data_IF_584546408991
#
_entry.id   IF_584546408991
#
_cell.length_a   1.000
_cell.length_b   1.000
_cell.length_c   1.000
_cell.angle_alpha   90.00
_cell.angle_beta   90.00
_cell.angle_gamma   90.00
#
_symmetry.space_group_name_H-M   'P 1'
#
loop_
_entity.id
_entity.type
_entity.pdbx_description
1 polymer ?
#
# COMPACT_ATOMS: atom_id res chain seq x y z
N UNK A 1 -24.11 34.78 -45.33
CA UNK A 1 -23.05 33.99 -44.79
C UNK A 1 -23.46 34.03 -43.09
N UNK A 2 -24.33 33.03 -43.16
CA UNK A 2 -24.90 32.94 -41.58
C UNK A 2 -23.73 32.68 -40.66
N UNK A 3 -23.25 33.29 -39.82
CA UNK A 3 -22.54 33.00 -38.46
C UNK A 3 -23.21 31.10 -37.89
N UNK A 4 -22.30 30.34 -37.74
CA UNK A 4 -22.30 29.11 -36.99
C UNK A 4 -21.94 29.75 -35.48
N UNK A 5 -23.01 29.57 -34.85
CA UNK A 5 -22.91 30.12 -33.27
C UNK A 5 -22.12 28.41 -32.67
N UNK A 6 -21.13 29.07 -32.24
CA UNK A 6 -20.35 28.00 -31.59
C UNK A 6 -21.05 27.80 -30.22
N UNK A 7 -21.95 26.19 -30.20
CA UNK A 7 -22.66 26.12 -29.56
C UNK A 7 -21.59 25.74 -28.25
N UNK A 8 -21.35 26.30 -26.99
CA UNK A 8 -20.51 25.88 -26.14
C UNK A 8 -21.51 24.70 -25.24
N UNK A 9 -20.88 23.43 -25.74
CA UNK A 9 -21.50 21.96 -25.22
C UNK A 9 -20.30 21.31 -24.69
N UNK A 10 -21.30 22.66 -23.10
CA UNK A 10 -20.69 21.84 -22.00
C UNK A 10 -21.18 20.46 -21.37
N UNK A 11 -20.32 19.43 -21.75
CA UNK A 11 -20.52 17.96 -21.57
C UNK A 11 -21.36 18.31 -20.20
N UNK A 12 -22.62 17.97 -20.35
CA UNK A 12 -23.44 17.77 -19.10
C UNK A 12 -22.77 16.41 -18.69
N UNK A 13 -21.84 16.16 -17.46
CA UNK A 13 -21.93 15.01 -17.29
C UNK A 13 -23.08 14.34 -16.75
N UNK A 14 -23.65 13.11 -16.94
CA UNK A 14 -24.75 12.35 -16.24
C UNK A 14 -24.34 11.40 -15.33
N UNK A 15 -25.54 11.49 -14.48
CA UNK A 15 -25.17 10.33 -12.84
C UNK A 15 -25.14 9.11 -13.93
N UNK A 16 -25.51 8.22 -14.67
CA UNK A 16 -25.04 6.83 -15.52
C UNK A 16 -23.21 6.82 -15.96
N UNK A 17 -22.93 7.92 -16.42
CA UNK A 17 -21.40 8.44 -17.16
C UNK A 17 -20.40 8.74 -15.82
N UNK A 18 -20.84 9.31 -14.54
CA UNK A 18 -20.15 9.31 -13.14
C UNK A 18 -20.10 7.85 -12.78
N UNK A 19 -21.62 7.31 -12.48
CA UNK A 19 -21.19 5.29 -12.29
C UNK A 19 -20.52 4.62 -12.83
N UNK A 20 -20.26 5.23 -14.54
CA UNK A 20 -19.47 4.28 -14.94
C UNK A 20 -18.32 4.54 -15.17
N UNK A 21 -17.17 5.61 -14.26
CA UNK A 21 -16.28 6.29 -14.59
C UNK A 21 -15.79 5.71 -12.58
N UNK A 22 -16.78 5.12 -12.03
CA UNK A 22 -16.44 4.49 -10.54
C UNK A 22 -16.26 3.40 -10.61
N UNK A 23 -17.09 2.99 -11.57
CA UNK A 23 -16.82 0.97 -11.97
C UNK A 23 -15.37 0.93 -12.36
N UNK A 24 -15.39 1.36 -13.64
CA UNK A 24 -13.98 1.44 -13.90
C UNK A 24 -12.92 1.84 -13.11
N UNK A 25 -12.81 2.95 -12.53
CA UNK A 25 -11.72 3.19 -11.50
C UNK A 25 -11.39 1.95 -10.47
N UNK A 26 -12.74 1.35 -9.89
CA UNK A 26 -12.57 0.28 -9.17
C UNK A 26 -11.91 -1.13 -9.72
N UNK A 27 -12.12 -1.59 -11.13
CA UNK A 27 -11.19 -2.07 -11.97
C UNK A 27 -10.11 -2.12 -11.95
N UNK A 28 -9.76 -1.38 -12.18
CA UNK A 28 -8.26 -0.60 -12.18
C UNK A 28 -7.33 -0.57 -10.99
N UNK A 29 -7.96 -0.52 -9.98
CA UNK A 29 -7.42 -0.45 -8.61
C UNK A 29 -7.42 -2.01 -8.21
N UNK A 30 -8.61 -2.72 -8.76
CA UNK A 30 -8.95 -4.00 -8.21
C UNK A 30 -7.34 -5.20 -8.42
N UNK A 31 -6.84 -5.81 -7.56
CA UNK A 31 -5.67 -6.44 -7.56
C UNK A 31 -5.67 -7.67 -8.39
N UNK A 32 -6.67 -8.24 -8.68
CA UNK A 32 -7.58 -9.55 -8.88
C UNK A 32 -7.75 -9.10 -10.87
N UNK A 33 -7.46 -7.94 -11.20
CA UNK A 33 -8.35 -7.30 -12.61
C UNK A 33 -7.20 -7.68 -13.39
N UNK A 34 -7.46 -7.77 -14.75
CA UNK A 34 -6.63 -7.90 -16.03
C UNK A 34 -5.96 -6.71 -16.27
N UNK A 35 -6.44 -5.50 -16.05
CA UNK A 35 -5.95 -4.61 -16.42
C UNK A 35 -5.98 -3.51 -15.14
N UNK A 36 -4.86 -3.40 -15.07
CA UNK A 36 -4.20 -2.75 -13.75
C UNK A 36 -3.49 -1.48 -13.59
N UNK A 37 -3.47 -0.52 -12.83
CA UNK A 37 -2.64 0.43 -13.38
C UNK A 37 -1.60 0.22 -12.79
N UNK A 38 -0.19 0.47 -13.78
CA UNK A 38 1.31 0.20 -13.75
C UNK A 38 1.59 1.15 -12.63
N UNK A 39 1.54 2.41 -12.80
CA UNK A 39 2.23 3.75 -12.10
C UNK A 39 1.22 4.87 -12.44
N UNK A 40 0.84 4.79 -11.03
CA UNK A 40 -0.14 6.36 -11.09
C UNK A 40 0.59 7.92 -12.34
N UNK A 41 1.61 8.29 -11.61
CA UNK A 41 2.26 9.05 -12.82
C UNK A 41 1.95 9.58 -14.44
N UNK A 42 1.94 8.49 -14.89
CA UNK A 42 1.74 8.24 -16.08
C UNK A 42 0.67 7.77 -16.86
N UNK A 43 -0.53 7.58 -16.05
CA UNK A 43 -1.48 6.84 -15.90
C UNK A 43 -2.58 8.04 -15.77
N UNK A 44 -2.35 8.75 -17.16
CA UNK A 44 -3.68 10.12 -17.84
C UNK A 44 -5.09 9.84 -17.27
N UNK A 45 -5.40 8.54 -18.32
CA UNK A 45 -7.13 8.20 -18.25
C UNK A 45 -7.31 7.41 -16.66
N UNK A 46 -6.29 7.18 -15.48
CA UNK A 46 -7.05 7.05 -14.59
C UNK A 46 -7.19 8.15 -13.90
N UNK A 47 -6.13 9.48 -14.19
CA UNK A 47 -6.23 10.82 -13.44
C UNK A 47 -7.53 11.50 -13.91
N UNK A 48 -7.51 11.29 -15.58
CA UNK A 48 -9.09 11.63 -16.12
C UNK A 48 -10.52 11.39 -15.18
N UNK A 49 -10.48 9.81 -14.87
CA UNK A 49 -11.31 9.42 -14.36
C UNK A 49 -11.92 9.83 -13.07
N UNK A 50 -10.49 10.08 -12.51
CA UNK A 50 -11.30 10.40 -10.84
C UNK A 50 -11.16 12.04 -10.66
N UNK A 51 -10.63 12.98 -11.62
CA UNK A 51 -11.31 14.49 -12.15
C UNK A 51 -12.25 14.69 -12.45
N UNK A 52 -13.45 13.66 -13.16
CA UNK A 52 -14.60 13.69 -13.91
C UNK A 52 -15.40 13.55 -12.91
N UNK A 53 -14.65 12.56 -11.41
CA UNK A 53 -16.09 12.31 -10.50
C UNK A 53 -15.81 13.06 -9.43
N UNK A 54 -14.70 13.99 -9.02
CA UNK A 54 -14.34 15.13 -7.92
C UNK A 54 -14.85 16.03 -9.11
N UNK A 55 -14.83 16.49 -10.30
CA UNK A 55 -15.97 17.80 -10.23
C UNK A 55 -17.51 17.19 -10.37
N UNK A 56 -18.05 16.51 -10.36
CA UNK A 56 -19.17 16.11 -10.30
C UNK A 56 -19.53 16.48 -8.80
N UNK A 57 -18.68 15.53 -8.06
CA UNK A 57 -18.99 15.56 -6.90
C UNK A 57 -18.89 17.27 -6.17
N UNK A 58 -18.14 17.88 -6.65
CA UNK A 58 -18.12 19.36 -6.70
C UNK A 58 -19.15 20.09 -7.02
N UNK A 59 -19.44 19.98 -8.58
CA UNK A 59 -20.85 21.08 -8.88
C UNK A 59 -21.85 20.48 -8.54
N UNK A 60 -22.01 19.34 -8.09
CA UNK A 60 -24.02 19.23 -8.38
C UNK A 60 -24.57 19.30 -7.00
N UNK A 61 -23.96 19.55 -5.78
CA UNK A 61 -24.35 19.61 -4.23
C UNK A 61 -24.72 20.97 -4.57
N UNK A 62 -24.70 22.26 -5.68
CA UNK A 62 -25.07 23.37 -5.58
C UNK A 62 -26.79 23.05 -6.11
N UNK A 63 -27.31 21.97 -6.84
CA UNK A 63 -28.41 21.61 -7.80
C UNK A 63 -29.35 20.74 -6.55
N UNK A 64 -29.53 21.80 -5.50
CA UNK A 64 -30.74 21.01 -4.81
C UNK A 64 -30.83 20.14 -4.07
N UNK A 65 -30.68 18.90 -4.83
CA UNK A 65 -30.08 17.32 -4.15
C UNK A 65 -29.37 16.53 -5.26
N UNK A 66 -28.67 15.69 -4.13
CA UNK A 66 -27.15 15.50 -4.99
C UNK A 66 -28.04 13.49 -4.52
N UNK A 67 -27.64 13.14 -6.02
CA UNK A 67 -28.11 11.70 -6.48
C UNK A 67 -27.54 10.58 -4.77
N UNK A 68 -28.37 9.64 -4.76
CA UNK A 68 -28.20 8.86 -3.94
C UNK A 68 -27.28 7.87 -4.54
N UNK A 69 -27.43 7.70 -5.57
CA UNK A 69 -26.79 6.29 -6.40
C UNK A 69 -25.32 6.71 -6.64
N UNK A 70 -24.66 7.68 -6.82
CA UNK A 70 -23.40 8.47 -6.95
C UNK A 70 -22.67 8.74 -5.40
N UNK A 71 -23.85 8.78 -4.16
CA UNK A 71 -23.09 9.23 -3.00
C UNK A 71 -22.80 7.81 -2.45
N UNK A 72 -23.69 7.40 -2.54
CA UNK A 72 -23.10 5.72 -2.34
C UNK A 72 -22.09 5.00 -2.61
N UNK A 73 -21.62 4.79 -4.26
CA UNK A 73 -20.95 4.36 -5.23
C UNK A 73 -19.94 5.10 -4.91
N UNK A 74 -19.50 6.60 -4.54
CA UNK A 74 -18.17 7.07 -4.17
C UNK A 74 -17.51 7.21 -2.90
N UNK A 75 -18.78 7.19 -1.62
CA UNK A 75 -18.18 6.35 -0.42
C UNK A 75 -18.02 4.67 -0.34
N UNK A 76 -18.48 4.24 -1.52
CA UNK A 76 -17.59 2.39 -1.28
C UNK A 76 -16.08 2.36 -2.13
N UNK A 77 -16.16 3.34 -3.06
CA UNK A 77 -15.12 3.44 -3.63
C UNK A 77 -13.91 3.88 -2.81
N UNK A 78 -14.20 5.13 -2.18
CA UNK A 78 -12.73 5.32 -1.11
C UNK A 78 -12.95 4.22 -0.11
N UNK A 79 -13.71 3.83 0.53
CA UNK A 79 -13.78 2.52 1.58
C UNK A 79 -12.88 1.48 1.27
N UNK A 80 -13.14 1.29 -0.24
CA UNK A 80 -12.74 -0.03 -0.85
C UNK A 80 -11.04 0.52 -1.32
N UNK A 81 -10.85 1.54 -1.51
CA UNK A 81 -9.33 2.31 -1.66
C UNK A 81 -8.78 2.14 -0.40
N UNK A 82 -9.38 2.27 0.29
CA UNK A 82 -8.91 2.93 2.32
C UNK A 82 -8.46 1.37 2.71
N UNK A 83 -9.43 -0.05 2.59
CA UNK A 83 -9.23 -1.03 2.59
C UNK A 83 -7.71 -1.74 1.79
N UNK A 84 -8.07 -1.03 0.71
CA UNK A 84 -6.78 -1.76 -0.14
C UNK A 84 -5.70 -1.28 0.54
N UNK A 85 -5.31 -0.49 0.34
CA UNK A 85 -4.35 0.68 1.15
C UNK A 85 -3.45 -0.02 2.57
N UNK A 86 -4.72 -0.36 3.47
CA UNK A 86 -3.97 -0.66 5.06
C UNK A 86 -3.68 -2.16 4.10
N UNK A 87 -4.29 -3.28 3.32
CA UNK A 87 -3.56 -4.49 3.17
C UNK A 87 -2.56 -4.19 2.40
N UNK A 88 -2.03 -3.54 1.79
CA UNK A 88 -1.03 -3.43 0.90
C UNK A 88 0.43 -2.53 2.04
N UNK A 89 -0.19 -1.50 2.98
CA UNK A 89 0.96 -1.71 4.25
C UNK A 89 1.25 -2.78 4.79
N UNK A 90 0.31 -3.38 5.33
CA UNK A 90 0.76 -4.96 5.94
C UNK A 90 2.01 -6.17 5.04
N UNK A 91 1.58 -5.71 3.53
CA UNK A 91 2.28 -6.42 2.81
C UNK A 91 3.49 -5.88 2.67
N UNK A 92 3.81 -4.52 2.92
CA UNK A 92 5.18 -3.97 2.69
C UNK A 92 5.96 -4.09 4.46
N UNK A 93 4.89 -4.40 5.45
CA UNK A 93 5.48 -4.65 6.73
C UNK A 93 6.30 -5.88 6.56
N UNK A 94 5.16 -7.00 6.08
CA UNK A 94 6.29 -8.31 5.82
C UNK A 94 7.62 -8.43 5.21
N UNK A 95 7.10 -7.52 4.11
CA UNK A 95 8.71 -7.59 3.00
C UNK A 95 9.72 -6.58 3.67
N UNK A 96 9.52 -6.01 4.98
CA UNK A 96 10.53 -5.17 5.68
C UNK A 96 10.61 -6.04 6.40
N UNK A 97 10.22 -7.01 7.26
CA UNK A 97 10.98 -8.14 8.32
C UNK A 97 11.74 -9.02 7.45
N UNK A 98 11.15 -9.45 6.38
CA UNK A 98 11.70 -10.50 5.65
C UNK A 98 13.25 -9.61 4.89
N UNK A 99 13.12 -8.56 4.52
CA UNK A 99 14.25 -8.22 4.24
C UNK A 99 15.20 -7.63 5.42
N UNK A 100 15.03 -7.50 6.50
CA UNK A 100 16.15 -7.43 7.92
C UNK A 100 16.43 -8.91 8.30
N UNK A 101 15.47 -9.46 7.99
CA UNK A 101 16.17 -11.54 8.39
C UNK A 101 16.90 -11.70 7.35
N UNK A 102 16.78 -11.09 6.10
CA UNK A 102 17.96 -11.59 4.83
C UNK A 102 19.07 -10.53 5.21
N UNK A 103 18.83 -9.37 5.76
CA UNK A 103 20.21 -9.01 5.80
C UNK A 103 20.89 -9.51 7.32
N UNK A 104 20.45 -10.14 8.32
CA UNK A 104 21.07 -10.09 9.13
C UNK A 104 21.38 -11.44 9.21
N UNK A 105 20.76 -12.81 8.37
CA UNK A 105 21.25 -13.86 7.87
C UNK A 105 22.75 -13.24 6.82
N UNK A 106 22.63 -12.42 6.16
CA UNK A 106 24.05 -11.72 5.05
C UNK A 106 25.43 -11.83 6.02
N UNK A 107 24.74 -10.80 7.04
CA UNK A 107 25.76 -10.49 8.14
C UNK A 107 26.45 -11.35 8.69
N UNK A 108 25.55 -12.59 9.17
CA UNK A 108 25.96 -13.94 9.55
C UNK A 108 26.72 -14.80 8.99
N UNK A 109 26.01 -14.90 8.03
CA UNK A 109 26.90 -15.84 6.70
C UNK A 109 28.66 -15.19 6.54
N UNK A 110 28.67 -13.65 6.05
CA UNK A 110 29.79 -12.84 5.93
C UNK A 110 30.92 -12.90 7.13
N UNK A 111 30.29 -13.34 8.57
CA UNK A 111 31.23 -13.26 9.61
C UNK A 111 32.01 -14.42 9.75
N UNK A 112 30.68 -15.93 9.43
CA UNK A 112 31.46 -17.08 9.48
C UNK A 112 32.15 -17.25 8.37
N UNK A 113 31.80 -16.59 7.05
CA UNK A 113 33.10 -16.84 5.90
C UNK A 113 34.53 -16.27 6.15
N UNK A 114 34.66 -14.68 7.15
CA UNK A 114 35.83 -14.02 7.61
C UNK A 114 36.53 -15.04 8.39
N UNK A 115 35.61 -15.51 9.71
CA UNK A 115 36.32 -16.74 10.65
C UNK A 115 36.71 -17.84 9.73
N UNK A 116 35.81 -18.45 8.70
CA UNK A 116 36.67 -19.73 8.17
C UNK A 116 38.71 -19.33 7.17
N UNK A 117 38.16 -17.64 6.76
CA UNK A 117 39.31 -17.37 5.75
C UNK A 117 40.33 -17.16 6.93
N UNK A 118 39.98 -16.56 8.17
CA UNK A 118 41.31 -16.48 8.87
C UNK A 118 41.51 -17.87 9.57
N UNK A 119 41.30 -18.84 9.25
CA UNK A 119 41.14 -20.05 10.05
C UNK A 119 41.39 -19.88 11.73
N UNK A 120 40.45 -19.20 12.46
CA UNK A 120 40.46 -18.73 13.49
C UNK A 120 39.74 -20.13 14.46
N UNK A 121 40.65 -20.58 15.35
CA UNK A 121 40.60 -21.41 16.03
C UNK A 121 39.12 -22.10 16.53
N UNK A 122 37.86 -21.57 16.55
CA UNK A 122 36.93 -22.69 16.82
C UNK A 122 35.98 -21.83 15.69
N UNK A 123 36.22 -22.04 14.15
CA UNK A 123 35.66 -21.79 12.89
C UNK A 123 34.71 -23.04 12.66
N UNK A 124 34.86 -24.17 13.19
CA UNK A 124 34.52 -25.53 12.85
C UNK A 124 33.62 -25.62 14.04
N UNK A 125 33.35 -24.99 14.93
CA UNK A 125 32.45 -24.94 15.74
C UNK A 125 31.43 -23.82 15.36
N UNK A 126 31.06 -22.96 15.06
CA UNK A 126 31.06 -21.85 13.91
C UNK A 126 30.17 -22.24 12.84
N UNK A 127 30.98 -23.17 11.78
CA UNK A 127 30.29 -24.28 10.87
C UNK A 127 29.49 -25.52 11.72
N UNK A 128 29.31 -25.53 12.34
CA UNK A 128 28.38 -26.27 13.31
C UNK A 128 27.13 -25.72 13.48
N UNK A 129 27.06 -24.50 14.25
CA UNK A 129 26.08 -23.62 14.64
C UNK A 129 25.18 -23.27 13.30
N UNK A 130 26.33 -22.90 12.22
CA UNK A 130 25.75 -22.19 11.11
C UNK A 130 24.40 -23.03 10.57
N UNK A 131 24.95 -24.30 10.52
CA UNK A 131 23.58 -25.32 9.94
C UNK A 131 22.28 -25.49 10.33
N UNK A 132 22.03 -24.77 11.51
CA UNK A 132 20.59 -24.40 12.05
C UNK A 132 19.94 -23.10 11.09
N UNK A 133 20.55 -22.48 10.38
CA UNK A 133 20.30 -21.06 9.59
C UNK A 133 20.71 -20.99 8.11
N UNK A 134 21.31 -22.30 7.81
CA UNK A 134 21.84 -22.44 6.15
C UNK A 134 21.72 -23.42 5.77
N UNK A 135 21.75 -23.91 4.70
CA UNK A 135 21.23 -25.12 3.84
C UNK A 135 22.59 -25.38 3.52
N UNK A 136 22.64 -27.21 3.49
CA UNK A 136 24.04 -28.15 3.74
C UNK A 136 24.71 -27.51 2.68
N UNK A 137 24.13 -26.94 1.45
CA UNK A 137 25.04 -26.50 0.21
C UNK A 137 25.78 -25.56 0.78
N UNK A 138 25.50 -24.70 1.56
CA UNK A 138 26.27 -23.89 2.29
C UNK A 138 27.37 -23.92 2.90
N UNK A 139 26.90 -24.77 3.94
CA UNK A 139 28.18 -25.73 4.84
C UNK A 139 28.74 -26.12 4.27
N UNK A 140 28.40 -27.13 3.03
CA UNK A 140 29.84 -27.96 2.56
C UNK A 140 30.56 -27.05 2.04
N UNK A 141 30.18 -25.73 0.66
CA UNK A 141 30.98 -24.38 0.46
C UNK A 141 31.57 -23.91 1.36
N UNK A 142 31.19 -23.56 2.46
CA UNK A 142 31.86 -23.00 3.30
C UNK A 142 33.38 -24.10 4.28
N UNK A 143 32.86 -25.20 4.09
CA UNK A 143 33.66 -26.52 4.97
C UNK A 143 34.72 -26.80 3.77
N UNK A 144 34.70 -26.74 2.75
CA UNK A 144 35.86 -26.44 1.36
C UNK A 144 36.66 -25.75 1.65
N UNK A 145 35.87 -24.57 1.75
CA UNK A 145 37.04 -23.19 2.00
C UNK A 145 38.07 -23.49 2.89
N UNK A 146 37.48 -23.76 4.71
CA UNK A 146 37.75 -24.08 5.94
C UNK A 146 38.54 -25.36 5.75
N UNK A 147 38.71 -26.19 4.70
CA UNK A 147 39.73 -27.50 4.52
C UNK A 147 40.73 -26.94 3.45
N UNK A 148 40.46 -26.08 2.89
CA UNK A 148 41.34 -25.50 1.59
C UNK A 148 43.06 -25.48 2.35
N UNK A 149 43.92 -25.97 1.83
CA UNK A 149 45.30 -25.51 2.38
C UNK A 149 45.67 -23.89 1.62
N UNK A 150 45.26 -23.26 0.64
CA UNK A 150 45.62 -22.34 -0.12
C UNK A 150 44.43 -21.55 -0.36
N UNK A 151 44.24 -20.11 -0.30
CA UNK A 151 43.31 -19.21 -0.85
C UNK A 151 43.59 -18.91 -2.20
N UNK A 152 44.46 -19.41 -3.24
CA UNK A 152 45.20 -19.97 -4.58
C UNK A 152 44.20 -20.95 -5.34
N UNK A 153 43.66 -21.67 -4.52
CA UNK A 153 43.27 -22.99 -5.75
C UNK A 153 42.49 -22.59 -5.99
N UNK A 154 41.89 -23.61 -7.70
CA UNK A 154 40.72 -22.94 -8.41
C UNK A 154 39.30 -23.07 -7.24
N UNK A 155 39.28 -24.29 -6.79
CA UNK A 155 37.57 -24.63 -5.82
C UNK A 155 37.37 -23.84 -5.09
N UNK A 156 38.99 -23.00 -4.22
CA UNK A 156 38.80 -22.36 -3.15
C UNK A 156 37.98 -20.81 -3.41
N UNK A 157 38.63 -20.47 -4.73
CA UNK A 157 38.07 -19.46 -5.19
C UNK A 157 36.70 -19.51 -6.00
N UNK A 158 36.34 -20.35 -6.66
CA UNK A 158 34.97 -20.94 -6.61
C UNK A 158 33.63 -20.71 -5.90
N UNK A 159 33.85 -21.95 -4.63
CA UNK A 159 33.49 -21.86 -3.44
C UNK A 159 33.60 -20.19 -2.98
N UNK A 160 34.49 -19.53 -2.96
CA UNK A 160 34.16 -17.96 -2.33
C UNK A 160 33.77 -17.13 -3.48
N UNK A 161 33.46 -17.46 -4.70
CA UNK A 161 32.35 -16.43 -5.47
C UNK A 161 31.30 -16.81 -5.27
N UNK A 162 30.75 -18.31 -5.05
CA UNK A 162 29.26 -18.60 -4.54
C UNK A 162 29.41 -18.20 -3.41
N UNK A 163 29.74 -18.37 -2.35
CA UNK A 163 28.97 -17.46 -1.20
C UNK A 163 28.97 -15.83 -1.20
N UNK A 164 29.73 -15.35 -2.18
CA UNK A 164 29.89 -14.08 -2.12
C UNK A 164 28.78 -13.72 -2.80
N UNK A 165 28.19 -14.49 -3.67
CA UNK A 165 27.00 -13.69 -4.47
C UNK A 165 25.77 -14.49 -3.70
N UNK A 166 26.18 -15.14 -2.76
CA UNK A 166 24.63 -15.78 -1.98
C UNK A 166 24.50 -14.55 -0.86
N UNK A 167 25.52 -13.68 0.02
CA UNK A 167 25.71 -12.72 0.17
C UNK A 167 24.78 -12.09 -0.29
N UNK A 168 26.21 -11.45 -1.48
CA UNK A 168 25.07 -10.30 -2.52
C UNK A 168 23.73 -10.38 -2.69
N UNK A 169 23.16 -11.56 -2.89
CA UNK A 169 21.67 -11.60 -3.21
C UNK A 169 20.69 -11.48 -2.26
N UNK A 170 21.36 -12.12 -0.69
CA UNK A 170 20.48 -11.65 1.13
C UNK A 170 20.77 -10.63 1.22
N UNK A 171 21.65 -8.99 0.75
CA UNK A 171 21.93 -8.27 0.76
C UNK A 171 20.92 -7.30 0.12
N UNK A 172 21.26 -7.39 -0.95
CA UNK A 172 20.29 -6.44 -2.08
C UNK A 172 18.85 -6.83 -2.15
N UNK A 173 18.25 -7.91 -2.10
CA UNK A 173 17.32 -8.37 -2.00
C UNK A 173 15.94 -7.62 -2.95
N UNK A 174 16.55 -7.62 -4.11
CA UNK A 174 16.45 -7.41 -5.53
C UNK A 174 14.36 -7.48 -5.52
N UNK A 175 14.42 -8.36 -5.73
CA UNK A 175 12.80 -9.35 -5.69
C UNK A 175 12.05 -8.49 -4.54
N UNK A 176 12.21 -8.83 -3.66
CA UNK A 176 12.25 -7.77 -2.67
C UNK A 176 11.29 -6.14 -2.56
N UNK A 177 12.71 -5.96 -2.95
CA UNK A 177 12.31 -4.06 -3.72
C UNK A 177 11.31 -3.55 -4.81
N UNK A 178 11.36 -4.80 -5.75
CA UNK A 178 10.92 -4.65 -7.02
C UNK A 178 9.18 -4.74 -6.55
N UNK A 179 9.09 -5.71 -5.74
CA UNK A 179 7.10 -6.43 -5.17
C UNK A 179 7.07 -5.32 -4.13
N UNK A 180 8.02 -4.08 -2.97
CA UNK A 180 7.89 -3.12 -2.48
C UNK A 180 7.52 -1.81 -3.20
N UNK A 181 8.29 -1.91 -4.41
CA UNK A 181 7.84 -0.55 -5.15
C UNK A 181 6.59 -0.63 -5.85
N UNK A 182 6.53 -1.77 -6.41
CA UNK A 182 5.06 -2.08 -7.21
C UNK A 182 3.79 -1.93 -5.96
N UNK A 183 4.10 -2.33 -4.97
CA UNK A 183 2.83 -2.30 -4.08
C UNK A 183 2.70 -0.15 -4.06
N UNK A 184 3.78 0.23 -3.63
CA UNK A 184 3.98 1.74 -3.26
C UNK A 184 3.37 2.29 -4.48
N UNK A 185 3.75 2.12 -5.60
CA UNK A 185 2.82 2.61 -6.72
C UNK A 185 1.32 2.53 -6.63
N UNK A 186 0.79 1.44 -6.79
CA UNK A 186 -0.30 0.88 -6.00
C UNK A 186 -1.20 1.72 -4.96
N UNK A 187 -0.03 1.91 -3.92
CA UNK A 187 -0.89 2.65 -3.00
C UNK A 187 -0.78 4.44 -2.89
N UNK A 188 -0.01 4.79 -4.15
CA UNK A 188 -0.02 5.85 -4.13
C UNK A 188 -1.98 6.28 -5.10
N UNK A 189 -1.97 4.90 -6.06
CA UNK A 189 -3.23 5.72 -6.69
C UNK A 189 -4.64 5.41 -5.38
N UNK A 190 -4.31 4.17 -4.80
CA UNK A 190 -5.39 4.42 -3.53
C UNK A 190 -5.50 5.50 -2.99
N UNK A 191 -4.06 6.32 -2.77
CA UNK A 191 -4.27 7.39 -1.39
C UNK A 191 -4.47 8.68 -2.49
N UNK A 192 -4.57 8.29 -3.72
CA UNK A 192 -4.65 9.74 -4.55
C UNK A 192 -6.81 9.56 -4.78
N UNK A 193 -6.88 8.24 -4.41
CA UNK A 193 -8.49 8.31 -4.63
C UNK A 193 -9.02 8.92 -3.59
N UNK A 194 -8.01 8.05 -2.44
CA UNK A 194 -8.88 8.80 -0.94
C UNK A 194 -8.96 9.99 -0.52
N UNK A 195 -7.73 10.96 -1.10
CA UNK A 195 -7.85 11.71 -1.41
C UNK A 195 -8.80 12.98 -2.01
N UNK A 196 -8.94 12.57 -3.10
CA UNK A 196 -9.10 13.74 -4.03
C UNK A 196 -10.89 13.73 -3.69
N UNK A 197 -11.59 12.26 -3.57
CA UNK A 197 -12.71 11.72 -3.52
C UNK A 197 -13.52 12.14 -2.43
N UNK A 198 -12.59 11.77 -1.14
CA UNK A 198 -12.65 11.91 0.02
C UNK A 198 -13.38 13.41 0.49
N UNK A 199 -12.20 13.88 -0.04
CA UNK A 199 -12.53 15.69 -0.12
C UNK A 199 -13.40 16.51 -0.54
N UNK A 200 -14.00 15.71 -2.09
CA UNK A 200 -15.06 16.52 -2.39
C UNK A 200 -16.00 15.81 -1.70
N UNK A 201 -16.41 14.70 -1.28
CA UNK A 201 -17.76 13.84 -0.56
C UNK A 201 -17.88 14.87 0.97
N UNK A 202 -16.65 15.59 0.91
CA UNK A 202 -16.48 15.76 2.38
C UNK A 202 -17.95 17.16 2.58
N UNK A 203 -17.83 17.68 0.96
CA UNK A 203 -18.59 19.35 1.02
C UNK A 203 -20.25 18.68 0.80
N UNK A 204 -20.51 17.76 0.23
CA UNK A 204 -21.56 17.03 0.06
C UNK A 204 -22.12 16.52 1.96
N UNK A 205 -23.41 17.18 2.07
CA UNK A 205 -24.40 16.62 3.28
C UNK A 205 -24.79 15.16 2.68
N UNK A 206 -24.60 14.50 3.86
CA UNK A 206 -25.24 12.72 3.96
C UNK A 206 -26.92 12.74 3.04
N UNK A 207 -27.13 12.20 2.67
CA UNK A 207 -28.73 12.31 1.91
C UNK A 207 -29.23 11.52 3.48
N UNK A 208 -29.98 12.70 3.59
CA UNK A 208 -31.28 12.43 4.56
C UNK A 208 -31.80 11.07 3.95
N UNK A 209 -32.17 9.62 4.81
CA UNK A 209 -33.13 8.73 4.57
C UNK A 209 -34.38 9.29 4.29
N UNK A 210 -34.69 9.44 3.55
CA UNK A 210 -35.96 9.33 3.36
C UNK A 210 -36.80 8.49 4.12
N UNK A 211 -37.34 8.07 4.95
CA UNK A 211 -38.46 7.03 5.92
C UNK A 211 -39.25 7.27 4.35
N UNK A 212 -40.10 6.22 3.79
CA UNK A 212 -40.69 5.80 3.26
C UNK A 212 -41.60 5.64 4.62
N UNK A 213 -42.46 6.77 4.51
CA UNK A 213 -43.80 6.11 5.31
C UNK A 213 -44.56 5.63 4.57
N UNK A 214 -44.63 4.05 4.07
CA UNK A 214 -45.78 3.60 3.35
C UNK A 214 -46.99 3.58 4.60
N UNK A 215 -47.86 4.10 3.70
CA UNK A 215 -49.57 4.44 4.40
C UNK A 215 -49.83 2.70 4.86
N UNK A 216 -49.66 2.44 6.05
CA UNK A 216 -50.23 1.57 6.63
C UNK A 216 -50.58 2.14 8.30
N UNK A 217 -51.78 2.55 8.08
CA UNK A 217 -52.33 3.03 8.98
C UNK A 217 -52.74 2.14 10.22
N UNK A 218 -52.47 2.31 11.55
CA UNK A 218 -53.25 1.29 12.01
C UNK A 218 -53.70 -0.26 12.63
N UNK A 219 -52.18 -0.67 13.06
CA UNK A 219 -51.87 -1.44 14.28
C UNK A 219 -50.86 -2.05 14.74
N UNK A 220 -50.21 -1.07 15.51
CA UNK A 220 -48.81 -0.88 16.56
C UNK A 220 -49.00 -0.60 17.40
N UNK A 221 -49.92 0.66 17.81
CA UNK A 221 -49.79 1.23 19.31
C UNK A 221 -49.78 0.21 20.41
N UNK A 222 -49.73 -1.12 20.24
CA UNK A 222 -49.17 -1.98 21.48
C UNK A 222 -47.75 -2.21 21.49
N UNK A 223 -46.99 -1.54 21.04
CA UNK A 223 -45.21 -1.90 20.99
C UNK A 223 -44.69 -1.14 21.63
N UNK A 224 -45.17 -0.14 22.26
CA UNK A 224 -44.65 1.36 22.96
C UNK A 224 -43.99 0.70 24.16
N UNK A 225 -44.85 -0.29 24.99
CA UNK A 225 -44.42 -0.85 26.20
C UNK A 225 -43.14 -2.16 26.61
N UNK A 226 -42.77 -2.18 25.06
CA UNK A 226 -41.82 -3.48 25.25
C UNK A 226 -40.13 -3.01 24.65
N UNK A 227 -40.24 -1.87 24.57
CA UNK A 227 -38.68 -1.18 24.00
C UNK A 227 -37.62 -0.42 25.46
N UNK A 228 -38.62 0.01 26.39
CA UNK A 228 -37.98 0.13 27.27
C UNK A 228 -36.82 -0.47 27.98
N UNK A 229 -36.82 -1.41 27.97
CA UNK A 229 -36.22 -3.04 28.62
C UNK A 229 -34.88 -3.20 27.97
N UNK A 230 -34.92 -3.04 26.66
CA UNK A 230 -33.38 -3.36 26.18
C UNK A 230 -32.45 -2.59 25.38
N UNK A 231 -31.74 -2.00 26.18
CA UNK A 231 -30.77 -0.74 25.87
C UNK A 231 -29.36 -1.52 25.04
N UNK A 232 -30.32 -1.74 23.55
CA UNK A 232 -29.52 -2.03 22.72
C UNK A 232 -28.39 -0.43 22.31
N UNK A 233 -26.99 -1.03 22.81
CA UNK A 233 -26.18 -0.23 22.29
C UNK A 233 -25.86 -0.12 21.10
N UNK A 234 -26.46 1.42 20.68
CA UNK A 234 -26.18 1.47 19.25
C UNK A 234 -24.79 1.44 19.11
N UNK A 235 -24.15 1.24 17.70
CA UNK A 235 -22.73 0.75 17.08
C UNK A 235 -22.60 2.55 17.08
N UNK A 236 -21.34 2.90 17.27
CA UNK A 236 -20.71 4.05 16.88
C UNK A 236 -20.93 4.12 15.52
N UNK A 237 -21.08 5.49 15.43
CA UNK A 237 -21.23 5.76 13.50
C UNK A 237 -20.22 5.63 12.74
N UNK A 238 -19.82 5.03 11.54
CA UNK A 238 -18.47 5.04 11.13
C UNK A 238 -17.96 6.33 10.76
N UNK A 239 -18.49 7.26 10.64
CA UNK A 239 -18.07 8.70 10.82
C UNK A 239 -16.92 9.20 12.06
N UNK A 240 -17.30 8.29 13.44
CA UNK A 240 -16.48 8.57 14.47
C UNK A 240 -15.42 7.74 14.15
N UNK A 241 -15.36 6.59 13.47
CA UNK A 241 -14.10 5.52 13.31
C UNK A 241 -13.26 6.65 12.15
N UNK A 242 -13.64 7.08 11.73
CA UNK A 242 -12.85 8.04 10.49
C UNK A 242 -12.12 9.02 11.25
N UNK A 243 -13.07 9.49 11.83
CA UNK A 243 -12.21 11.06 13.25
C UNK A 243 -11.11 10.49 14.34
N UNK A 244 -11.68 9.28 14.93
CA UNK A 244 -11.03 8.90 15.43
C UNK A 244 -9.37 7.69 15.36
N UNK A 245 -9.75 7.25 14.03
CA UNK A 245 -8.63 6.42 13.27
C UNK A 245 -6.98 7.34 13.18
N UNK A 246 -5.79 6.75 13.30
CA UNK A 246 -4.71 7.25 13.57
C UNK A 246 -4.79 8.24 12.03
N UNK A 247 -5.90 8.04 11.12
CA UNK A 247 -5.44 8.40 9.50
C UNK A 247 -4.65 9.73 9.11
N UNK A 248 -4.74 10.68 9.92
CA UNK A 248 -4.09 12.06 9.97
C UNK A 248 -2.69 12.05 10.41
N UNK A 249 -2.08 11.07 10.80
CA UNK A 249 -0.67 10.82 11.54
C UNK A 249 0.15 9.66 10.73
N UNK A 250 -0.68 8.49 10.41
CA UNK A 250 0.38 7.77 9.61
C UNK A 250 0.37 8.05 8.25
N UNK A 251 -0.55 8.54 7.60
CA UNK A 251 -0.37 9.35 6.19
C UNK A 251 1.01 10.27 5.86
N UNK A 252 1.03 11.25 7.24
CA UNK A 252 2.03 12.03 7.55
C UNK A 252 3.41 11.44 7.81
N UNK A 253 3.53 10.53 8.75
CA UNK A 253 5.03 9.08 8.63
C UNK A 253 5.35 8.49 7.64
N UNK A 254 4.51 8.38 6.70
CA UNK A 254 4.47 7.76 5.46
C UNK A 254 5.59 8.24 4.47
N UNK A 255 4.98 9.79 4.71
CA UNK A 255 5.67 10.48 3.88
C UNK A 255 6.68 11.48 4.11
N UNK A 256 7.18 10.89 5.61
CA UNK A 256 8.27 11.32 6.39
C UNK A 256 9.11 10.44 6.30
N UNK A 257 8.91 9.02 6.12
CA UNK A 257 9.86 8.20 5.78
C UNK A 257 10.53 8.05 4.43
N UNK A 258 9.96 8.63 3.48
CA UNK A 258 10.73 8.89 2.03
C UNK A 258 11.72 10.32 2.25
N UNK A 259 11.83 11.02 3.28
CA UNK A 259 12.52 12.35 3.47
C UNK A 259 13.98 11.97 4.09
N UNK A 260 13.91 10.97 4.87
CA UNK A 260 15.03 10.53 5.71
C UNK A 260 16.13 10.13 4.91
N UNK A 261 16.08 8.95 4.28
CA UNK A 261 17.47 8.43 3.27
C UNK A 261 18.38 9.15 2.61
N UNK A 262 18.02 10.20 2.38
CA UNK A 262 19.18 10.93 1.43
C UNK A 262 19.84 12.14 2.62
N UNK A 263 20.92 11.60 3.78
CA UNK A 263 22.04 12.68 3.75
C UNK A 263 23.29 11.72 3.99
N UNK A 264 24.48 11.49 3.12
CA UNK A 264 25.43 11.28 3.68
C UNK A 264 25.97 11.74 4.18
N UNK A 265 26.36 11.24 5.57
CA UNK A 265 27.10 12.47 6.26
C UNK A 265 28.67 12.65 5.49
N UNK A 266 28.81 13.76 4.41
CA UNK A 266 29.82 14.05 4.18
C UNK A 266 31.38 14.03 5.61
N UNK A 267 31.70 13.82 6.10
CA UNK A 267 33.12 14.33 6.68
C UNK A 267 33.17 15.64 6.54
N UNK A 268 33.17 16.76 7.12
CA UNK A 268 33.56 18.14 6.57
C UNK A 268 34.87 18.09 7.03
N UNK A 269 35.99 18.20 6.33
CA UNK A 269 37.38 18.33 6.44
C UNK A 269 37.66 19.28 7.24
N UNK A 270 38.54 18.54 8.38
CA UNK A 270 39.29 19.50 9.00
C UNK A 270 40.12 20.72 7.99
N UNK A 271 40.04 22.26 8.49
CA UNK A 271 40.61 23.26 8.17
C UNK A 271 41.48 23.49 9.28
N UNK A 272 43.14 24.08 8.47
CA UNK A 272 44.21 24.33 9.09
C UNK A 272 43.97 25.31 10.16
#
# INVERSE_FOLDING_TARGET
MSRAGIVNVRMVITEEKILSNIDKVQKLINPNSKKQIVQLEEDAYFKDLIESIKTYLIEYPKKKSFPKGVYKASYQLVEYATSEFEENTKKIEELIRQREANIALAAKLKNILNAIVNKEANWKQTLKEASNDFSEDIIDTLGLIGRAKSKKSQNCQDAMKLINARIANLESNLHIEIDMERIEDRSKALSYIGIEIADALKAIPAPQEEKIIQEADQVAIENEQYIEETRVKVKPTLWQRIKNSKFGRTVSKIMRIRIVVQIPTLPEGKEE
#
